data_IF_442295443322
#
_entry.id   IF_442295443322
#
_cell.length_a   1.000
_cell.length_b   1.000
_cell.length_c   1.000
_cell.angle_alpha   90.00
_cell.angle_beta   90.00
_cell.angle_gamma   90.00
#
_symmetry.space_group_name_H-M   'P 1'
#
loop_
_entity.id
_entity.type
_entity.pdbx_description
1 polymer ?
#
# COMPACT_ATOMS: atom_id res chain seq x y z
N UNK A 1 12.34 -2.16 60.56
CA UNK A 1 13.59 -1.88 59.25
C UNK A 1 13.07 -1.02 58.29
N UNK A 2 12.78 -0.13 57.82
CA UNK A 2 12.17 0.88 56.93
C UNK A 2 12.66 0.72 55.51
N UNK A 3 12.41 0.19 54.71
CA UNK A 3 14.01 -0.09 53.46
C UNK A 3 13.58 1.77 53.00
N UNK A 4 15.14 2.27 52.40
CA UNK A 4 15.42 3.45 51.93
C UNK A 4 14.51 3.83 50.19
N UNK A 5 14.02 4.89 50.62
CA UNK A 5 13.02 5.41 49.52
C UNK A 5 14.43 5.32 48.03
N UNK A 6 14.33 4.49 47.29
CA UNK A 6 15.29 4.90 46.08
C UNK A 6 15.65 5.96 45.61
N UNK A 7 16.70 6.37 45.93
CA UNK A 7 16.74 7.73 45.63
C UNK A 7 16.99 7.55 43.91
N UNK A 8 15.34 8.03 43.07
CA UNK A 8 15.52 8.23 41.82
C UNK A 8 16.54 9.43 41.86
N UNK A 9 17.68 9.07 41.47
CA UNK A 9 18.38 10.36 40.87
C UNK A 9 18.03 10.96 39.37
N UNK A 10 17.55 12.01 40.17
CA UNK A 10 16.88 13.33 39.19
C UNK A 10 17.37 13.27 38.19
N UNK A 11 17.63 12.95 37.35
CA UNK A 11 17.96 12.94 35.75
C UNK A 11 17.89 13.78 35.02
N UNK A 12 19.46 14.83 34.71
CA UNK A 12 19.35 16.44 34.46
C UNK A 12 18.70 16.46 32.93
N UNK A 13 17.97 17.49 32.54
CA UNK A 13 17.52 17.84 31.30
C UNK A 13 18.61 17.52 29.77
N UNK A 14 19.48 17.38 30.25
CA UNK A 14 20.24 16.82 29.17
C UNK A 14 20.79 15.68 29.05
N UNK A 15 21.10 14.63 30.46
CA UNK A 15 20.65 13.42 30.41
C UNK A 15 19.59 12.62 30.02
N UNK A 16 18.39 13.15 30.12
CA UNK A 16 17.42 12.68 29.36
C UNK A 16 17.34 13.06 27.75
N UNK A 17 18.06 13.90 27.29
CA UNK A 17 18.21 14.28 25.90
C UNK A 17 19.19 13.25 25.12
N UNK A 18 20.09 13.42 25.98
CA UNK A 18 21.29 12.18 25.42
C UNK A 18 20.66 10.47 25.85
N UNK A 19 19.78 10.69 26.13
CA UNK A 19 19.40 9.61 26.36
C UNK A 19 18.06 8.84 25.38
N UNK A 20 17.31 10.13 24.87
CA UNK A 20 16.34 10.11 23.96
C UNK A 20 16.90 9.85 22.72
N UNK A 21 18.06 10.30 22.67
CA UNK A 21 19.06 10.88 21.07
C UNK A 21 19.29 9.16 21.31
N UNK A 22 19.73 8.84 21.96
CA UNK A 22 20.28 7.74 22.03
C UNK A 22 19.77 6.02 21.48
N UNK A 23 18.33 6.19 22.15
CA UNK A 23 17.30 5.34 22.33
C UNK A 23 16.66 5.14 20.35
N UNK A 24 16.14 6.63 20.40
CA UNK A 24 15.90 6.90 18.35
C UNK A 24 16.36 6.20 17.77
N UNK A 25 18.45 6.81 17.93
CA UNK A 25 19.66 5.90 17.10
C UNK A 25 19.53 4.24 17.44
N UNK A 26 18.78 3.54 18.52
CA UNK A 26 18.56 2.18 18.33
C UNK A 26 16.65 1.87 17.85
N UNK A 27 16.81 2.93 17.50
CA UNK A 27 15.35 2.16 16.82
C UNK A 27 13.99 2.01 17.94
N UNK A 28 14.10 2.75 19.00
CA UNK A 28 12.92 2.44 19.84
C UNK A 28 12.31 3.74 19.99
N UNK A 29 11.59 3.91 19.38
CA UNK A 29 11.10 5.55 19.45
C UNK A 29 9.74 5.76 20.21
N UNK A 30 9.14 4.49 20.94
CA UNK A 30 8.59 4.73 22.03
C UNK A 30 9.18 5.16 23.21
N UNK A 31 10.31 4.47 23.73
CA UNK A 31 11.07 4.88 24.75
C UNK A 31 11.70 6.45 24.53
N UNK A 32 11.91 6.40 23.25
CA UNK A 32 12.77 7.44 23.10
C UNK A 32 11.84 8.72 23.05
N UNK A 33 10.42 9.29 23.09
CA UNK A 33 8.97 10.14 23.39
C UNK A 33 9.19 10.07 24.47
N UNK A 34 9.14 8.80 25.33
CA UNK A 34 8.91 9.02 26.85
C UNK A 34 10.16 9.74 27.35
N UNK A 35 11.21 9.45 26.85
CA UNK A 35 12.44 10.42 27.63
C UNK A 35 12.50 11.51 27.07
N UNK A 36 12.40 12.23 26.01
CA UNK A 36 11.86 13.34 25.42
C UNK A 36 10.74 14.01 26.63
N UNK A 37 9.55 13.41 26.50
CA UNK A 37 8.67 14.17 27.47
C UNK A 37 9.13 14.32 28.93
N UNK A 38 10.24 13.45 29.49
CA UNK A 38 10.57 13.67 30.80
C UNK A 38 11.26 14.71 30.32
N UNK A 39 11.98 15.05 29.69
CA UNK A 39 13.06 16.09 29.68
C UNK A 39 11.92 17.58 29.04
N UNK A 40 11.13 17.76 28.68
CA UNK A 40 10.06 18.55 29.18
C UNK A 40 9.38 19.22 30.10
N UNK A 41 9.27 17.90 30.66
CA UNK A 41 9.07 17.30 32.24
C UNK A 41 9.75 18.82 32.86
N UNK A 42 10.81 18.80 32.89
CA UNK A 42 11.96 19.44 33.23
C UNK A 42 12.23 21.18 32.89
N UNK A 43 12.30 20.97 31.30
CA UNK A 43 11.97 22.22 30.60
C UNK A 43 11.06 22.33 29.73
N UNK A 44 10.23 23.35 30.07
CA UNK A 44 9.02 23.25 28.98
C UNK A 44 9.49 24.06 28.03
N UNK A 45 8.96 23.83 26.69
CA UNK A 45 8.97 25.18 25.91
C UNK A 45 10.43 25.01 25.17
N UNK A 46 11.42 24.10 25.41
CA UNK A 46 12.83 23.76 24.29
C UNK A 46 12.35 23.38 22.94
N UNK A 47 12.88 24.24 21.90
CA UNK A 47 12.43 23.69 20.98
C UNK A 47 12.89 22.77 20.17
N UNK A 48 14.34 22.54 20.89
CA UNK A 48 15.10 21.31 20.08
C UNK A 48 14.40 19.67 20.30
N UNK A 49 13.72 20.01 21.90
CA UNK A 49 13.48 18.77 22.32
C UNK A 49 12.21 18.52 21.86
N UNK A 50 11.00 19.34 21.49
CA UNK A 50 9.90 19.41 20.50
C UNK A 50 10.00 18.83 19.28
N UNK A 51 11.23 19.45 18.75
CA UNK A 51 11.85 18.57 17.24
C UNK A 51 11.61 17.46 17.04
N UNK A 52 12.70 16.84 18.52
CA UNK A 52 13.21 15.43 18.98
C UNK A 52 12.04 14.58 19.01
N UNK A 53 10.96 14.64 20.12
CA UNK A 53 9.95 14.23 20.11
C UNK A 53 8.71 14.00 18.93
N UNK A 54 8.48 15.26 18.42
CA UNK A 54 7.91 15.23 16.70
C UNK A 54 8.35 14.61 16.11
N UNK A 55 9.75 13.78 15.92
CA UNK A 55 10.06 12.75 15.01
C UNK A 55 10.41 11.61 15.12
N UNK A 56 10.27 11.31 16.57
CA UNK A 56 9.72 10.03 16.99
C UNK A 56 8.45 9.69 16.96
N UNK A 57 7.35 10.71 17.35
CA UNK A 57 5.95 10.26 16.55
C UNK A 57 6.18 10.32 15.08
N UNK A 58 6.57 11.01 14.35
CA UNK A 58 6.77 10.63 13.39
C UNK A 58 6.95 9.04 12.42
N UNK A 59 7.97 9.06 13.43
CA UNK A 59 8.32 7.17 12.87
C UNK A 59 7.76 6.69 13.16
N UNK A 60 6.53 6.77 14.59
CA UNK A 60 5.75 5.87 15.00
C UNK A 60 4.34 5.88 13.85
N UNK A 61 4.28 6.71 13.74
CA UNK A 61 2.81 7.12 12.58
C UNK A 61 2.03 7.96 13.33
N UNK A 62 2.36 8.69 14.53
CA UNK A 62 1.06 9.52 15.16
C UNK A 62 1.46 10.86 14.87
N UNK A 63 1.20 10.98 13.58
CA UNK A 63 1.39 12.42 12.80
C UNK A 63 0.58 13.82 13.56
N UNK A 64 -0.81 13.82 13.81
CA UNK A 64 -1.48 14.34 14.53
C UNK A 64 -0.06 15.21 15.71
N UNK A 65 0.03 14.27 16.42
CA UNK A 65 1.25 14.51 17.66
C UNK A 65 2.20 14.90 17.27
N UNK A 66 3.09 14.86 16.22
CA UNK A 66 4.24 15.06 15.39
C UNK A 66 3.63 16.75 15.08
N UNK A 67 2.76 16.82 14.47
CA UNK A 67 2.61 18.14 14.05
C UNK A 67 2.19 18.90 15.29
N UNK A 68 1.29 19.13 16.02
CA UNK A 68 1.18 19.89 17.63
C UNK A 68 2.24 20.38 18.10
N UNK A 69 3.56 19.18 18.23
CA UNK A 69 4.89 19.35 18.45
C UNK A 69 5.99 20.31 17.77
N UNK A 70 5.94 20.13 16.20
CA UNK A 70 6.65 20.93 15.35
C UNK A 70 6.27 22.10 15.51
N UNK A 71 4.59 22.53 15.67
CA UNK A 71 3.86 24.05 15.80
C UNK A 71 4.72 24.97 17.02
N UNK A 72 4.60 23.45 18.44
CA UNK A 72 4.77 24.49 19.34
C UNK A 72 6.64 24.43 19.21
N UNK A 73 6.89 24.35 18.50
CA UNK A 73 8.70 24.42 18.27
C UNK A 73 8.43 25.40 17.41
N UNK A 74 7.67 25.98 16.48
CA UNK A 74 7.61 27.11 16.24
C UNK A 74 7.16 28.65 16.52
N UNK A 75 6.04 28.35 17.60
CA UNK A 75 5.57 29.67 18.45
C UNK A 75 7.03 30.04 18.95
N UNK A 76 7.61 29.59 19.46
CA UNK A 76 8.95 30.55 20.24
C UNK A 76 9.65 31.02 19.22
N UNK A 77 10.26 30.58 18.38
CA UNK A 77 11.07 30.84 17.25
C UNK A 77 10.32 30.52 15.73
N UNK A 78 9.72 31.77 14.61
CA UNK A 78 9.23 31.59 13.94
C UNK A 78 9.97 30.85 12.53
N UNK A 79 11.12 31.54 12.50
CA UNK A 79 12.71 31.18 11.86
C UNK A 79 13.33 30.55 12.25
N UNK A 80 13.04 29.09 13.17
CA UNK A 80 13.36 28.04 13.43
C UNK A 80 13.53 26.91 12.61
N UNK A 81 14.47 27.03 11.95
CA UNK A 81 15.23 26.09 10.18
C UNK A 81 14.43 24.66 10.61
N UNK A 82 15.00 24.36 11.83
CA UNK A 82 14.42 22.59 12.22
C UNK A 82 13.22 22.09 12.50
N UNK A 83 12.54 23.26 12.63
CA UNK A 83 11.49 22.94 13.21
C UNK A 83 10.54 23.40 11.90
N UNK A 84 10.82 24.19 10.81
CA UNK A 84 10.40 24.50 9.52
C UNK A 84 10.50 23.01 8.99
N UNK A 85 11.57 22.61 9.29
CA UNK A 85 11.67 21.04 8.26
C UNK A 85 10.84 20.01 8.80
N UNK A 86 10.59 20.15 10.47
CA UNK A 86 9.99 18.75 10.47
C UNK A 86 8.80 18.97 10.64
N UNK A 87 7.98 20.12 10.62
CA UNK A 87 6.49 20.35 10.31
C UNK A 87 6.46 20.24 8.56
N UNK A 88 7.16 20.49 7.48
CA UNK A 88 6.87 20.13 6.39
C UNK A 88 7.02 18.61 6.39
N UNK A 89 8.06 17.65 6.68
CA UNK A 89 8.20 16.15 6.97
C UNK A 89 6.88 15.92 7.44
N UNK A 90 6.25 16.53 8.60
CA UNK A 90 4.90 15.68 8.85
C UNK A 90 3.84 15.84 8.21
N UNK A 91 3.42 17.28 7.60
CA UNK A 91 2.64 17.47 6.70
C UNK A 91 2.58 16.42 5.40
N UNK A 92 4.09 16.43 5.26
CA UNK A 92 4.31 15.31 3.67
C UNK A 92 3.51 14.31 3.98
N UNK A 93 4.13 13.65 5.09
CA UNK A 93 3.37 12.17 5.70
C UNK A 93 2.01 12.38 5.64
N UNK A 94 1.53 12.99 6.26
CA UNK A 94 -0.39 13.48 6.17
C UNK A 94 -0.36 13.42 4.86
N UNK A 95 0.11 13.81 4.24
CA UNK A 95 -0.45 13.69 2.91
C UNK A 95 -0.57 15.04 2.68
N UNK A 96 -0.61 16.02 3.00
CA UNK A 96 -0.83 18.00 2.85
C UNK A 96 0.35 18.07 1.86
N UNK A 97 0.70 17.51 0.81
CA UNK A 97 1.64 18.07 -0.16
C UNK A 97 1.91 19.38 -0.51
N UNK A 98 0.80 20.00 -0.60
CA UNK A 98 0.70 21.76 -0.92
C UNK A 98 1.19 22.53 0.10
N UNK A 99 0.66 22.07 1.22
CA UNK A 99 1.04 22.99 2.55
C UNK A 99 2.59 22.80 2.74
N UNK A 100 3.02 21.06 2.51
CA UNK A 100 4.33 20.43 2.82
C UNK A 100 5.52 21.64 1.79
N UNK A 101 4.70 21.91 0.38
CA UNK A 101 5.48 22.51 -0.25
C UNK A 101 5.88 23.78 -0.03
N UNK A 102 5.00 24.59 1.09
CA UNK A 102 5.13 25.92 0.76
C UNK A 102 6.12 25.96 2.35
N UNK A 103 6.23 25.25 3.32
CA UNK A 103 6.95 25.15 4.42
C UNK A 103 8.52 24.58 3.86
N UNK A 104 8.39 23.71 3.18
CA UNK A 104 9.55 23.45 2.34
C UNK A 104 10.62 24.61 1.97
N UNK A 105 10.36 25.56 0.87
CA UNK A 105 10.30 26.71 0.18
C UNK A 105 10.34 27.88 1.11
N UNK A 106 10.00 28.20 2.55
CA UNK A 106 10.05 29.15 3.35
C UNK A 106 11.36 28.53 4.48
N UNK A 107 11.50 27.48 4.46
CA UNK A 107 12.61 26.82 5.16
C UNK A 107 13.84 27.16 4.08
N UNK A 108 13.83 27.07 3.16
CA UNK A 108 14.42 26.85 2.01
C UNK A 108 14.91 28.24 1.86
N UNK A 109 14.26 29.38 1.75
CA UNK A 109 14.71 31.42 2.09
C UNK A 109 15.40 31.41 3.00
N UNK A 110 15.07 30.98 4.05
CA UNK A 110 15.74 31.10 4.98
C UNK A 110 17.22 30.45 5.38
N UNK A 111 17.21 28.98 4.88
CA UNK A 111 18.23 28.76 4.92
C UNK A 111 18.45 27.75 3.95
N UNK A 112 19.27 28.01 2.69
CA UNK A 112 19.47 27.10 1.41
C UNK A 112 20.38 25.72 1.78
N UNK A 113 19.29 24.96 2.48
CA UNK A 113 19.95 23.49 2.66
C UNK A 113 19.24 22.41 1.91
N UNK A 114 20.65 21.20 1.46
CA UNK A 114 20.30 20.04 0.78
C UNK A 114 18.65 19.63 1.41
N UNK A 115 18.17 19.28 2.86
CA UNK A 115 17.02 18.73 3.05
C UNK A 115 15.93 19.50 2.55
N UNK A 116 15.84 20.93 2.46
CA UNK A 116 14.92 21.67 1.76
C UNK A 116 14.82 21.35 0.54
N UNK A 117 15.97 20.87 0.01
CA UNK A 117 15.78 20.94 -2.00
C UNK A 117 15.29 19.79 -2.29
N UNK A 118 15.84 18.79 -1.68
CA UNK A 118 15.00 17.32 -1.64
C UNK A 118 13.54 16.90 -1.13
N UNK A 119 12.82 18.32 0.01
CA UNK A 119 11.90 17.88 0.34
C UNK A 119 11.04 18.32 -0.49
N UNK A 120 11.58 19.82 -1.35
CA UNK A 120 10.59 20.11 -2.37
C UNK A 120 10.41 19.66 -3.43
N UNK A 121 11.59 18.60 -3.86
CA UNK A 121 11.43 18.02 -5.39
C UNK A 121 10.32 16.48 -4.79
N UNK A 122 10.01 16.03 -3.71
CA UNK A 122 9.30 15.31 -3.34
C UNK A 122 8.02 15.53 -3.56
N UNK A 123 7.79 16.55 -2.66
CA UNK A 123 6.48 17.07 -2.60
C UNK A 123 6.21 18.21 -3.81
N UNK A 124 6.58 18.46 -4.61
CA UNK A 124 6.36 18.59 -6.20
C UNK A 124 5.78 17.46 -7.43
N UNK A 125 7.25 16.49 -6.57
CA UNK A 125 6.59 15.48 -7.82
C UNK A 125 5.04 14.72 -6.64
N UNK A 126 5.26 14.65 -6.13
CA UNK A 126 4.05 13.89 -5.22
C UNK A 126 2.65 14.93 -5.53
N UNK A 127 2.79 15.97 -5.64
CA UNK A 127 1.35 16.90 -6.62
C UNK A 127 1.35 16.62 -7.54
N UNK A 128 2.52 16.68 -8.97
CA UNK A 128 2.91 16.49 -10.08
C UNK A 128 2.00 14.86 -10.52
N UNK A 129 2.39 13.86 -9.21
CA UNK A 129 1.82 12.60 -9.19
C UNK A 129 0.02 12.60 -9.79
N UNK A 130 -0.26 13.39 -8.50
CA UNK A 130 -1.53 13.20 -7.65
C UNK A 130 -2.60 14.39 -8.82
N UNK A 131 -2.34 15.29 -9.41
CA UNK A 131 -3.30 16.46 -9.75
C UNK A 131 -2.32 16.36 -11.91
N UNK A 132 -1.27 16.03 -11.65
CA UNK A 132 -0.58 15.99 -13.12
C UNK A 132 0.40 16.76 -13.08
N UNK A 133 0.91 17.30 -14.04
CA UNK A 133 1.69 18.51 -14.53
C UNK A 133 0.87 19.82 -15.05
N UNK A 134 1.00 20.95 -14.83
CA UNK A 134 0.60 22.50 -14.83
C UNK A 134 0.16 22.61 -16.40
N UNK A 135 1.39 21.92 -17.55
CA UNK A 135 1.21 21.43 -18.54
C UNK A 135 -0.31 20.78 -19.50
N UNK A 136 -0.13 19.77 -19.02
CA UNK A 136 -0.87 18.59 -19.14
C UNK A 136 -2.53 19.29 -18.50
N UNK A 137 -3.22 20.13 -17.68
CA UNK A 137 -4.54 20.49 -17.00
C UNK A 137 -5.00 21.92 -17.70
N UNK A 138 -5.36 21.63 -19.32
CA UNK A 138 -6.16 22.56 -19.63
C UNK A 138 -7.21 23.48 -18.83
N UNK A 139 -7.25 24.35 -18.10
CA UNK A 139 -8.48 24.82 -17.22
C UNK A 139 -9.33 25.15 -18.08
N UNK A 140 -10.22 24.31 -18.49
CA UNK A 140 -11.23 25.04 -19.49
C UNK A 140 -12.09 25.95 -18.21
N UNK A 141 -12.70 27.37 -18.87
CA UNK A 141 -13.88 28.01 -18.50
C UNK A 141 -15.06 27.74 -18.35
N UNK A 142 -15.86 26.36 -17.98
CA UNK A 142 -16.95 25.86 -18.48
C UNK A 142 -17.79 24.56 -17.39
N UNK A 143 -16.66 24.99 -16.37
CA UNK A 143 -17.12 24.87 -14.85
C UNK A 143 -17.93 26.14 -13.89
N UNK A 144 -19.02 25.87 -13.73
CA UNK A 144 -19.49 26.83 -13.36
C UNK A 144 -18.75 27.65 -11.99
N UNK A 145 -18.38 28.67 -12.10
CA UNK A 145 -17.85 29.85 -11.36
C UNK A 145 -18.30 30.14 -9.70
N UNK A 146 -19.90 29.68 -10.01
CA UNK A 146 -20.94 30.00 -8.66
C UNK A 146 -20.24 29.20 -7.23
N UNK A 147 -19.30 28.87 -7.59
CA UNK A 147 -18.52 27.76 -6.46
C UNK A 147 -17.46 28.78 -5.36
N UNK A 148 -16.96 29.98 -6.42
CA UNK A 148 -16.08 30.71 -6.17
C UNK A 148 -16.96 31.89 -5.65
N UNK A 149 -17.90 32.45 -5.83
CA UNK A 149 -19.14 33.43 -5.39
C UNK A 149 -19.81 33.32 -4.20
N UNK A 150 -20.15 31.74 -3.70
CA UNK A 150 -20.20 31.43 -2.93
C UNK A 150 -19.38 31.10 -1.34
N UNK A 151 -18.56 30.82 -1.75
CA UNK A 151 -17.16 31.10 -1.00
C UNK A 151 -16.70 32.17 -0.57
N UNK A 152 -16.72 33.05 -1.15
CA UNK A 152 -16.61 34.66 -1.18
C UNK A 152 -17.61 35.49 -0.14
N UNK A 153 -18.76 34.52 -0.73
CA UNK A 153 -20.08 35.25 0.48
C UNK A 153 -19.89 34.50 1.49
N UNK A 154 -19.53 33.34 1.64
CA UNK A 154 -19.07 32.65 3.53
C UNK A 154 -18.16 33.53 3.93
N UNK A 155 -16.98 33.70 3.09
CA UNK A 155 -15.95 34.77 3.94
C UNK A 155 -16.43 35.96 4.43
N UNK A 156 -17.40 36.59 3.75
CA UNK A 156 -18.10 37.87 4.39
C UNK A 156 -19.40 37.80 5.24
N UNK A 157 -19.83 36.72 5.20
CA UNK A 157 -20.92 36.69 6.38
C UNK A 157 -19.88 36.13 7.65
N UNK A 158 -18.95 35.39 7.72
CA UNK A 158 -18.00 35.01 9.36
C UNK A 158 -17.70 36.37 9.27
N UNK A 159 -17.64 38.01 9.14
CA UNK A 159 -16.83 38.66 9.58
C UNK A 159 -17.68 39.13 10.53
N UNK A 160 -19.08 38.87 11.09
CA UNK A 160 -20.15 39.19 12.16
C UNK A 160 -19.64 38.52 13.54
N UNK A 161 -19.07 39.20 14.41
CA UNK A 161 -18.63 38.48 15.69
C UNK A 161 -20.27 38.12 16.23
N UNK A 162 -20.09 36.67 16.72
CA UNK A 162 -20.87 35.96 17.61
C UNK A 162 -20.63 35.28 18.69
N UNK A 163 -20.73 34.94 20.12
CA UNK A 163 -19.89 34.25 20.92
C UNK A 163 -19.69 32.61 21.02
N UNK A 164 -18.70 32.63 20.75
CA UNK A 164 -18.54 30.97 21.77
C UNK A 164 -19.49 30.01 22.29
N UNK A 165 -20.25 28.99 21.98
CA UNK A 165 -20.65 27.93 22.46
C UNK A 165 -20.01 26.69 22.31
N UNK A 166 -19.39 26.35 23.62
CA UNK A 166 -18.69 24.74 23.08
C UNK A 166 -19.71 23.82 22.77
N UNK A 167 -19.56 22.88 22.39
CA UNK A 167 -20.71 21.74 21.79
C UNK A 167 -19.14 19.93 21.91
N UNK A 168 -20.51 19.99 23.04
CA UNK A 168 -20.05 18.40 23.64
C UNK A 168 -20.15 17.28 22.76
N UNK A 169 -19.34 16.30 22.52
CA UNK A 169 -19.43 15.24 21.98
C UNK A 169 -20.68 14.42 22.59
N UNK A 170 -21.16 14.32 21.78
CA UNK A 170 -21.87 12.21 22.73
C UNK A 170 -21.15 10.87 21.50
N UNK A 171 -20.51 10.15 22.50
CA UNK A 171 -20.32 9.26 22.27
C UNK A 171 -21.42 7.76 22.16
N UNK A 172 -21.95 7.29 21.30
CA UNK A 172 -22.48 5.78 21.26
C UNK A 172 -22.52 5.34 19.94
N UNK A 173 -22.21 3.88 20.68
CA UNK A 173 -21.59 2.94 19.31
C UNK A 173 -22.55 2.10 18.59
N UNK A 174 -22.81 2.41 17.29
CA UNK A 174 -23.25 1.37 16.60
C UNK A 174 -21.89 0.11 16.03
N UNK A 175 -22.55 -1.19 15.48
CA UNK A 175 -21.96 -2.20 15.08
C UNK A 175 -20.84 -1.69 13.90
N UNK A 176 -19.58 -2.07 13.63
CA UNK A 176 -18.83 -2.16 12.43
C UNK A 176 -19.63 -3.77 11.67
N UNK A 177 -20.14 -2.96 10.60
CA UNK A 177 -20.21 -3.77 9.38
C UNK A 177 -21.07 -3.12 8.73
N UNK A 178 -20.15 -2.67 7.80
CA UNK A 178 -20.93 -1.74 6.30
C UNK A 178 -19.03 -1.94 5.92
N UNK A 179 -19.41 -3.26 4.76
CA UNK A 179 -18.28 -3.39 4.13
C UNK A 179 -18.35 -1.90 3.22
N UNK A 180 -17.08 -0.92 3.27
CA UNK A 180 -17.08 -0.35 2.10
C UNK A 180 -17.26 -0.76 1.10
N UNK A 181 -18.18 -0.42 -0.15
CA UNK A 181 -17.86 -0.79 -1.66
C UNK A 181 -16.51 -0.58 -2.23
N UNK A 182 -15.33 -1.36 -1.91
CA UNK A 182 -14.54 -1.65 -2.87
C UNK A 182 -14.91 -1.71 -4.22
N UNK A 183 -14.26 -0.95 -5.07
CA UNK A 183 -14.25 -1.82 -6.33
C UNK A 183 -13.78 -3.00 -6.24
N UNK A 184 -14.50 -3.81 -6.77
CA UNK A 184 -13.79 -5.42 -6.72
C UNK A 184 -12.53 -5.34 -7.72
N UNK A 185 -12.94 -4.98 -8.90
CA UNK A 185 -11.91 -5.05 -9.87
C UNK A 185 -10.43 -4.27 -9.05
N UNK A 186 -10.66 -3.28 -7.94
CA UNK A 186 -9.52 -2.79 -7.97
C UNK A 186 -8.53 -3.91 -6.32
N UNK A 187 -9.91 -4.23 -5.66
CA UNK A 187 -9.12 -4.91 -4.80
C UNK A 187 -8.20 -6.54 -5.09
N UNK A 188 -9.19 -7.23 -6.49
CA UNK A 188 -8.76 -8.41 -7.06
C UNK A 188 -6.98 -8.14 -7.57
N UNK A 189 -7.10 -6.24 -8.35
CA UNK A 189 -5.82 -5.83 -9.02
C UNK A 189 -4.58 -6.33 -8.06
N UNK A 190 -5.26 -5.59 -7.03
CA UNK A 190 -3.90 -5.51 -5.61
C UNK A 190 -3.40 -6.89 -5.15
N UNK A 191 -4.59 -7.70 -4.88
CA UNK A 191 -4.09 -8.94 -3.94
C UNK A 191 -3.84 -10.19 -5.49
N UNK A 192 -4.15 -9.85 -6.88
CA UNK A 192 -3.40 -10.85 -7.69
C UNK A 192 -4.15 -12.49 -7.42
N UNK A 193 -3.38 -13.31 -7.20
CA UNK A 193 -3.89 -14.44 -6.99
C UNK A 193 -4.16 -14.65 -6.01
N UNK A 194 -3.95 -13.96 -4.97
CA UNK A 194 -4.64 -14.34 -3.69
C UNK A 194 -6.00 -13.27 -3.57
N UNK A 195 -6.06 -13.08 -3.92
CA UNK A 195 -7.63 -12.38 -4.36
C UNK A 195 -8.98 -13.71 -4.32
N UNK A 196 -8.04 -14.93 -4.75
CA UNK A 196 -9.28 -15.82 -5.19
C UNK A 196 -9.51 -16.54 -3.81
N UNK A 197 -8.43 -16.53 -2.85
CA UNK A 197 -8.17 -16.95 -1.07
C UNK A 197 -9.14 -15.98 -1.02
N UNK A 198 -8.87 -14.76 -0.89
CA UNK A 198 -10.11 -13.92 -0.29
C UNK A 198 -11.41 -14.61 -0.41
N UNK A 199 -11.78 -14.96 -1.32
CA UNK A 199 -13.33 -15.31 -2.02
C UNK A 199 -13.39 -16.48 -1.46
N UNK A 200 -12.43 -17.56 -1.48
CA UNK A 200 -12.83 -18.47 -0.92
C UNK A 200 -13.17 -18.16 0.35
N UNK A 201 -12.10 -17.96 1.47
CA UNK A 201 -12.62 -17.06 2.95
C UNK A 201 -13.71 -16.60 3.06
N UNK A 202 -14.34 -15.44 2.40
CA UNK A 202 -15.23 -15.08 2.20
C UNK A 202 -16.75 -16.12 2.04
N UNK A 203 -16.84 -17.20 1.32
CA UNK A 203 -17.77 -18.10 1.01
C UNK A 203 -17.80 -19.19 2.38
N UNK A 204 -16.64 -19.34 2.72
CA UNK A 204 -16.67 -20.50 4.12
C UNK A 204 -16.96 -19.46 4.79
N UNK A 205 -17.34 -18.21 5.37
CA UNK A 205 -17.80 -17.92 6.37
C UNK A 205 -19.12 -17.51 6.29
N UNK A 206 -19.76 -18.11 4.77
CA UNK A 206 -21.82 -17.84 4.94
C UNK A 206 -21.76 -19.48 5.45
N UNK A 207 -21.10 -20.47 5.79
CA UNK A 207 -21.19 -21.68 5.89
C UNK A 207 -21.64 -21.56 7.83
N UNK A 208 -22.79 -21.66 8.10
CA UNK A 208 -22.91 -21.67 9.61
C UNK A 208 -22.49 -23.02 9.92
N UNK A 209 -22.86 -24.01 9.42
CA UNK A 209 -22.07 -25.22 10.46
C UNK A 209 -20.92 -25.28 10.71
N UNK A 210 -19.98 -25.11 9.84
CA UNK A 210 -18.37 -25.04 10.25
C UNK A 210 -18.29 -23.45 11.10
N UNK A 211 -18.94 -22.35 10.87
CA UNK A 211 -18.08 -21.50 12.25
C UNK A 211 -18.37 -21.75 13.70
N UNK A 212 -19.99 -22.65 13.81
CA UNK A 212 -19.80 -22.95 15.34
C UNK A 212 -19.68 -24.06 15.70
N UNK A 213 -18.56 -24.79 14.74
CA UNK A 213 -17.68 -25.99 15.27
C UNK A 213 -16.07 -25.45 15.80
N UNK A 214 -15.66 -25.61 16.76
CA UNK A 214 -14.60 -25.03 18.11
C UNK A 214 -13.90 -25.97 18.22
N UNK A 215 -12.36 -25.52 18.06
CA UNK A 215 -11.11 -26.24 17.69
C UNK A 215 -10.67 -26.22 18.93
N UNK A 216 -9.82 -27.35 19.10
CA UNK A 216 -8.95 -27.78 20.59
C UNK A 216 -7.69 -26.47 20.43
N UNK A 217 -8.22 -25.57 21.49
CA UNK A 217 -7.58 -24.57 22.40
C UNK A 217 -8.57 -23.30 22.52
N UNK A 218 -9.73 -23.59 21.85
CA UNK A 218 -10.67 -22.27 22.21
C UNK A 218 -10.75 -20.98 21.37
N UNK A 219 -10.11 -21.24 20.10
CA UNK A 219 -10.51 -21.03 18.51
C UNK A 219 -11.27 -20.88 18.28
N UNK A 220 -12.22 -20.00 17.35
CA UNK A 220 -13.09 -20.87 16.66
C UNK A 220 -12.44 -20.80 14.99
N UNK A 221 -13.32 -21.74 14.24
CA UNK A 221 -13.04 -21.79 13.53
C UNK A 221 -13.47 -19.95 12.53
N UNK A 222 -13.96 -19.47 12.83
CA UNK A 222 -14.59 -17.93 12.54
C UNK A 222 -13.79 -16.98 12.71
N UNK A 223 -12.77 -16.90 13.95
CA UNK A 223 -11.43 -16.33 14.17
C UNK A 223 -10.55 -16.61 13.46
N UNK A 224 -9.92 -17.84 12.66
CA UNK A 224 -8.90 -18.06 12.17
C UNK A 224 -9.52 -17.94 10.55
N UNK A 225 -10.75 -17.75 10.39
CA UNK A 225 -11.33 -17.06 8.55
C UNK A 225 -11.19 -15.39 8.90
N UNK A 226 -11.45 -15.16 10.07
CA UNK A 226 -11.36 -13.34 9.73
C UNK A 226 -9.77 -13.05 9.98
N UNK A 227 -8.83 -14.01 10.94
CA UNK A 227 -7.68 -13.35 10.93
C UNK A 227 -6.98 -13.59 9.31
N UNK A 228 -7.57 -14.88 8.57
CA UNK A 228 -7.00 -14.67 7.03
C UNK A 228 -7.74 -13.36 6.23
N UNK A 229 -9.18 -12.88 6.72
CA UNK A 229 -9.73 -11.90 5.25
C UNK A 229 -8.55 -10.70 6.08
N UNK A 230 -8.52 -10.73 7.49
CA UNK A 230 -7.57 -8.90 7.78
C UNK A 230 -6.59 -9.38 7.59
N UNK A 231 -6.08 -10.41 7.33
CA UNK A 231 -4.28 -10.18 6.66
C UNK A 231 -4.53 -9.55 5.27
N UNK A 232 -5.61 -10.44 4.42
CA UNK A 232 -5.58 -9.61 2.91
C UNK A 232 -5.85 -8.31 3.26
N UNK A 233 -6.86 -7.87 4.04
CA UNK A 233 -7.12 -6.56 3.50
C UNK A 233 -6.35 -5.36 4.04
N UNK A 234 -5.08 -6.05 5.32
CA UNK A 234 -4.24 -5.18 5.58
C UNK A 234 -3.12 -5.28 4.31
N UNK A 235 -3.36 -6.44 3.60
CA UNK A 235 -1.90 -6.07 2.98
C UNK A 235 -2.23 -5.57 1.23
N UNK A 236 -3.95 -5.72 1.27
CA UNK A 236 -4.65 -4.83 -0.35
C UNK A 236 -4.87 -3.46 0.41
N UNK A 237 -4.62 -2.69 1.56
CA UNK A 237 -4.56 -1.69 1.88
C UNK A 237 -2.89 -0.87 2.20
N UNK A 238 -1.80 -1.89 2.49
CA UNK A 238 -1.10 -1.73 2.65
C UNK A 238 -0.12 -1.24 1.17
N UNK A 239 -0.57 -1.90 0.03
CA UNK A 239 -0.31 -1.60 -1.57
C UNK A 239 -0.66 -0.61 -1.73
N UNK A 240 -1.86 -0.35 -1.48
CA UNK A 240 -2.43 0.58 -2.14
C UNK A 240 -2.08 2.12 -1.54
N UNK A 241 -1.63 2.21 -0.45
CA UNK A 241 -0.66 2.91 0.22
C UNK A 241 0.64 3.05 -0.54
N UNK A 242 1.17 2.45 -0.84
CA UNK A 242 2.93 2.00 -0.80
C UNK A 242 2.79 2.18 -2.25
N UNK A 243 2.08 1.44 -3.31
CA UNK A 243 1.71 1.75 -4.91
C UNK A 243 0.02 1.17 -5.21
N UNK A 244 -0.11 2.39 -5.18
CA UNK A 244 -1.54 2.90 -5.87
C UNK A 244 -1.72 2.67 -7.38
N UNK A 245 -2.90 2.07 -7.73
CA UNK A 245 -3.43 2.03 -8.82
C UNK A 245 -2.50 2.43 -10.32
N UNK A 246 -2.95 3.71 -9.74
CA UNK A 246 -1.98 4.75 -10.88
C UNK A 246 -0.86 5.01 -11.19
N UNK A 247 -0.03 4.70 -9.79
CA UNK A 247 1.40 4.71 -9.67
C UNK A 247 2.21 3.20 -10.26
N UNK A 248 1.20 2.05 -10.04
CA UNK A 248 1.64 0.54 -11.39
C UNK A 248 1.32 0.71 -12.62
N UNK A 249 0.16 1.12 -13.11
CA UNK A 249 0.13 1.91 -14.27
C UNK A 249 1.30 2.60 -14.83
N UNK A 250 1.78 3.97 -13.94
CA UNK A 250 2.99 4.55 -14.88
C UNK A 250 3.69 3.57 -14.82
N UNK A 251 4.19 2.85 -13.73
CA UNK A 251 5.20 1.89 -13.58
C UNK A 251 5.68 0.60 -14.33
N UNK A 252 4.08 0.70 -15.24
CA UNK A 252 3.98 -0.11 -16.39
C UNK A 252 4.40 0.45 -17.56
N UNK A 253 4.11 1.66 -17.98
CA UNK A 253 4.16 2.57 -18.79
C UNK A 253 5.81 2.72 -19.20
N UNK A 254 6.23 3.36 -17.90
CA UNK A 254 7.78 3.55 -17.73
C UNK A 254 8.71 2.77 -17.79
N UNK A 255 7.82 1.23 -17.42
CA UNK A 255 9.07 -0.33 -17.99
C UNK A 255 9.32 -0.74 -19.06
N UNK A 256 8.01 -0.13 -19.81
CA UNK A 256 7.29 -0.34 -21.15
C UNK A 256 8.24 0.73 -22.15
N UNK A 257 8.52 1.53 -21.63
CA UNK A 257 9.04 2.34 -22.30
C UNK A 257 11.12 2.48 -22.09
N UNK A 258 10.90 1.91 -21.01
CA UNK A 258 12.40 1.25 -20.52
C UNK A 258 12.89 0.54 -21.07
N UNK A 259 12.32 -0.35 -21.08
CA UNK A 259 12.97 -1.76 -21.91
C UNK A 259 12.93 -1.39 -23.39
N UNK A 260 11.90 -1.05 -24.02
CA UNK A 260 12.27 0.28 -25.47
C UNK A 260 13.48 0.68 -24.97
N UNK A 261 13.92 0.93 -24.47
CA UNK A 261 15.17 2.10 -24.22
C UNK A 261 16.46 1.50 -23.80
N UNK A 262 16.43 0.59 -22.85
CA UNK A 262 17.58 -0.21 -22.71
C UNK A 262 17.57 -1.23 -23.92
N UNK A 263 16.80 -1.96 -24.48
CA UNK A 263 16.73 -2.77 -25.60
C UNK A 263 17.04 -2.08 -26.98
N UNK A 264 18.64 -1.60 -26.99
CA UNK A 264 18.91 -1.11 -28.45
C UNK A 264 18.29 -2.03 -29.95
N UNK A 265 18.32 -3.41 -29.44
CA UNK A 265 17.42 -4.37 -30.12
C UNK A 265 16.04 -4.02 -30.18
N UNK A 266 15.58 -3.66 -31.53
CA UNK A 266 13.71 -3.57 -30.75
C UNK A 266 13.18 -5.10 -30.72
N UNK A 267 12.92 -5.39 -30.12
CA UNK A 267 12.55 -7.26 -30.02
C UNK A 267 11.86 -7.45 -31.12
N UNK A 268 11.75 -8.51 -31.33
CA UNK A 268 11.77 -9.49 -32.57
C UNK A 268 9.95 -9.23 -32.37
N UNK A 269 9.24 -9.22 -33.53
CA UNK A 269 7.74 -9.20 -33.97
C UNK A 269 7.02 -10.12 -32.80
N UNK A 270 8.30 -11.01 -32.84
CA UNK A 270 7.36 -12.58 -31.60
C UNK A 270 7.36 -12.06 -30.21
N UNK A 271 8.79 -11.37 -29.82
CA UNK A 271 8.75 -10.99 -28.89
C UNK A 271 7.65 -10.14 -27.86
N UNK A 272 7.67 -8.91 -28.70
CA UNK A 272 6.82 -8.00 -28.30
C UNK A 272 4.99 -8.56 -28.79
N UNK A 273 4.63 -9.66 -29.35
CA UNK A 273 3.66 -10.25 -29.57
C UNK A 273 3.16 -11.10 -28.18
N UNK A 274 4.14 -12.06 -27.73
CA UNK A 274 4.45 -12.69 -26.48
C UNK A 274 3.99 -11.80 -25.52
N UNK A 275 4.59 -10.71 -24.81
CA UNK A 275 4.86 -9.86 -23.90
C UNK A 275 3.06 -8.85 -23.98
N UNK A 276 2.73 -8.31 -24.95
CA UNK A 276 1.41 -7.70 -25.00
C UNK A 276 0.14 -8.67 -24.73
N UNK A 277 0.31 -10.16 -25.42
CA UNK A 277 -0.39 -11.41 -25.42
C UNK A 277 -1.18 -11.47 -23.95
N UNK A 278 0.43 -12.02 -23.02
CA UNK A 278 0.35 -12.11 -22.15
C UNK A 278 -0.67 -11.20 -21.24
N UNK A 279 0.25 -10.12 -21.03
CA UNK A 279 -0.39 -8.71 -20.57
C UNK A 279 -2.00 -8.55 -20.61
N UNK A 280 -2.39 -8.58 -22.34
CA UNK A 280 -3.85 -8.95 -22.04
C UNK A 280 -4.35 -9.87 -21.26
N UNK A 281 -3.93 -11.01 -21.42
CA UNK A 281 -4.38 -12.11 -20.79
C UNK A 281 -4.68 -12.08 -19.27
N UNK A 282 -4.14 -11.22 -18.66
CA UNK A 282 -3.90 -10.57 -16.87
C UNK A 282 -4.97 -9.65 -17.11
N UNK A 283 -4.56 -9.12 -17.77
CA UNK A 283 -6.03 -7.86 -17.70
C UNK A 283 -7.57 -8.88 -17.97
N UNK A 284 -7.83 -9.27 -19.06
CA UNK A 284 -8.89 -9.76 -19.50
C UNK A 284 -9.39 -10.20 -17.68
N UNK A 285 -8.33 -10.93 -16.98
CA UNK A 285 -8.98 -12.10 -15.53
C UNK A 285 -9.35 -10.97 -14.78
N UNK A 286 -8.29 -10.28 -14.48
CA UNK A 286 -8.74 -9.51 -13.61
C UNK A 286 -9.57 -7.91 -13.56
N UNK A 287 -9.78 -8.17 -15.05
CA UNK A 287 -11.08 -6.91 -15.22
C UNK A 287 -12.66 -7.78 -14.84
N UNK A 288 -12.91 -8.97 -14.69
CA UNK A 288 -13.75 -10.25 -14.44
C UNK A 288 -14.03 -10.89 -15.85
N UNK A 289 -13.33 -10.71 -17.08
CA UNK A 289 -13.73 -11.70 -18.11
C UNK A 289 -12.80 -12.86 -18.23
N UNK A 290 -12.89 -13.81 -17.78
CA UNK A 290 -12.28 -15.08 -17.49
C UNK A 290 -12.79 -15.62 -18.54
N UNK A 291 -13.86 -15.89 -19.57
CA UNK A 291 -13.68 -16.15 -20.81
C UNK A 291 -12.93 -15.72 -22.00
N UNK A 292 -13.03 -14.60 -22.02
CA UNK A 292 -11.87 -13.57 -22.53
C UNK A 292 -10.98 -14.08 -22.47
N UNK A 293 -10.08 -14.14 -21.06
CA UNK A 293 -9.26 -14.69 -20.89
C UNK A 293 -8.49 -16.14 -21.03
N UNK A 294 -9.62 -17.05 -21.48
CA UNK A 294 -9.30 -18.49 -21.45
C UNK A 294 -8.92 -18.46 -22.86
N UNK A 295 -9.76 -17.54 -24.23
CA UNK A 295 -9.65 -17.72 -25.07
C UNK A 295 -8.84 -16.61 -25.73
N UNK A 296 -7.90 -16.22 -25.36
CA UNK A 296 -7.10 -15.32 -25.70
C UNK A 296 -5.49 -16.04 -24.96
N UNK A 297 -5.66 -16.58 -23.77
CA UNK A 297 -4.45 -17.77 -23.39
C UNK A 297 -4.31 -18.84 -24.58
N UNK A 298 -5.52 -19.96 -24.94
CA UNK A 298 -5.84 -20.83 -25.88
C UNK A 298 -5.25 -20.26 -27.30
N UNK A 299 -5.51 -19.44 -27.51
CA UNK A 299 -4.97 -18.47 -29.34
C UNK A 299 -3.71 -18.68 -29.27
N UNK A 300 -3.48 -17.85 -27.98
CA UNK A 300 -1.55 -17.72 -27.65
C UNK A 300 -0.80 -18.96 -27.73
N UNK A 301 -1.36 -20.20 -26.90
CA UNK A 301 -0.59 -21.15 -26.94
C UNK A 301 -0.93 -21.94 -28.57
N UNK A 302 -1.82 -21.92 -28.90
CA UNK A 302 -1.98 -22.60 -30.15
C UNK A 302 -0.76 -22.00 -31.39
N UNK A 303 -0.38 -20.55 -31.03
CA UNK A 303 0.86 -20.13 -31.92
C UNK A 303 2.10 -20.44 -31.58
N UNK A 304 2.02 -20.18 -30.17
CA UNK A 304 3.03 -20.42 -29.39
C UNK A 304 3.63 -21.84 -29.73
N UNK A 305 3.16 -22.38 -30.05
CA UNK A 305 3.53 -24.10 -30.39
C UNK A 305 4.02 -24.26 -31.77
N UNK A 306 3.36 -23.08 -32.65
CA UNK A 306 3.61 -23.21 -33.82
C UNK A 306 5.01 -22.88 -34.05
N UNK A 307 5.30 -21.93 -33.03
CA UNK A 307 7.12 -21.44 -33.56
C UNK A 307 8.10 -22.45 -33.09
N UNK A 308 8.90 -22.20 -33.44
CA UNK A 308 10.47 -22.94 -33.36
C UNK A 308 11.03 -22.32 -32.30
N UNK A 309 11.95 -23.48 -31.88
CA UNK A 309 12.78 -23.03 -30.43
C UNK A 309 14.10 -21.87 -30.84
N UNK A 310 14.70 -21.62 -32.05
CA UNK A 310 15.25 -20.27 -32.85
C UNK A 310 14.80 -19.33 -32.35
N UNK A 311 12.93 -19.49 -32.88
CA UNK A 311 12.44 -17.74 -32.52
C UNK A 311 11.99 -17.18 -31.27
N UNK A 312 11.79 -18.11 -30.06
CA UNK A 312 11.23 -18.58 -29.15
C UNK A 312 12.45 -19.21 -28.14
N UNK A 313 13.60 -18.98 -27.96
CA UNK A 313 14.87 -19.81 -26.74
C UNK A 313 13.86 -20.25 -25.46
N UNK A 314 13.11 -19.77 -25.24
CA UNK A 314 12.09 -19.93 -23.75
C UNK A 314 10.89 -20.40 -24.10
N UNK A 315 10.71 -20.79 -25.11
CA UNK A 315 9.11 -21.81 -25.52
C UNK A 315 8.84 -22.35 -24.56
N UNK A 316 9.63 -23.31 -23.98
CA UNK A 316 8.90 -24.59 -23.53
C UNK A 316 8.61 -23.82 -22.06
N UNK A 317 9.32 -23.09 -21.08
CA UNK A 317 8.50 -21.88 -20.00
C UNK A 317 7.70 -21.24 -20.49
N UNK A 318 7.40 -20.82 -21.46
CA UNK A 318 6.27 -19.77 -21.93
C UNK A 318 5.18 -20.87 -22.10
N UNK A 319 4.95 -22.00 -22.33
CA UNK A 319 3.99 -22.85 -22.54
C UNK A 319 3.52 -23.22 -21.55
N UNK A 320 4.37 -23.33 -20.55
CA UNK A 320 3.95 -23.90 -19.08
C UNK A 320 2.99 -22.47 -18.28
N UNK A 321 4.04 -21.25 -18.40
CA UNK A 321 3.08 -20.42 -17.90
C UNK A 321 1.84 -20.12 -19.25
N UNK A 322 1.54 -20.21 -20.50
CA UNK A 322 0.52 -20.29 -20.90
C UNK A 322 -0.88 -20.90 -20.24
N UNK A 323 -0.32 -22.54 -19.87
CA UNK A 323 -1.03 -23.20 -19.16
C UNK A 323 -1.40 -22.86 -17.94
N UNK A 324 -0.99 -22.22 -17.34
CA UNK A 324 -1.23 -21.57 -16.13
C UNK A 324 -2.18 -20.31 -16.16
N UNK A 325 -2.02 -19.72 -16.85
CA UNK A 325 -2.82 -18.72 -17.42
C UNK A 325 -4.36 -19.09 -17.61
N UNK A 326 -4.73 -20.63 -18.77
CA UNK A 326 -5.61 -21.16 -18.89
C UNK A 326 -6.11 -21.80 -17.41
N UNK A 327 -5.53 -22.50 -16.39
CA UNK A 327 -6.11 -22.63 -15.24
C UNK A 327 -6.66 -22.50 -14.65
N UNK A 328 -5.84 -21.04 -14.05
CA UNK A 328 -6.88 -19.98 -13.56
C UNK A 328 -7.87 -19.20 -14.25
N UNK A 329 -7.91 -19.11 -15.62
CA UNK A 329 -9.56 -18.77 -16.34
C UNK A 329 -10.62 -19.54 -15.79
N UNK A 330 -10.15 -21.38 -15.88
CA UNK A 330 -10.91 -22.62 -15.76
C UNK A 330 -11.30 -22.51 -14.03
N UNK A 331 -10.08 -21.77 -13.10
CA UNK A 331 -10.76 -21.77 -11.97
C UNK A 331 -11.88 -20.86 -11.57
N UNK A 332 -11.79 -19.39 -12.41
CA UNK A 332 -12.41 -18.18 -12.22
C UNK A 332 -14.27 -18.71 -12.87
N UNK A 333 -14.09 -19.58 -14.16
CA UNK A 333 -14.55 -20.18 -14.64
C UNK A 333 -15.62 -21.68 -14.04
N UNK A 334 -15.17 -22.10 -12.69
CA UNK A 334 -16.24 -23.03 -11.85
C UNK A 334 -15.85 -24.16 -12.71
N UNK A 335 -14.64 -24.33 -13.75
CA UNK A 335 -14.29 -25.50 -14.51
C UNK A 335 -12.80 -26.37 -13.76
N UNK A 336 -13.27 -26.81 -12.47
CA UNK A 336 -12.28 -27.60 -11.60
C UNK A 336 -11.19 -28.57 -12.04
N UNK A 337 -11.89 -29.53 -12.84
CA UNK A 337 -11.48 -30.75 -13.49
C UNK A 337 -10.58 -30.31 -14.94
N UNK A 338 -11.07 -29.01 -15.41
CA UNK A 338 -9.99 -28.30 -17.05
C UNK A 338 -8.61 -27.88 -15.94
N UNK A 339 -9.41 -27.26 -15.06
CA UNK A 339 -8.42 -26.55 -14.35
C UNK A 339 -7.09 -27.08 -13.91
N UNK A 340 -7.45 -28.30 -13.02
CA UNK A 340 -6.59 -29.57 -12.74
C UNK A 340 -5.72 -29.77 -13.69
N UNK A 341 -6.25 -30.33 -14.70
CA UNK A 341 -5.32 -30.86 -15.87
C UNK A 341 -4.33 -29.86 -16.70
N UNK A 342 -4.97 -28.56 -16.93
CA UNK A 342 -4.16 -27.19 -16.91
C UNK A 342 -3.08 -26.87 -16.29
N UNK A 343 -3.03 -27.09 -14.74
CA UNK A 343 -1.87 -26.87 -14.08
C UNK A 343 -1.18 -28.44 -13.54
N UNK A 344 -1.81 -28.94 -14.06
CA UNK A 344 -0.51 -30.33 -14.31
C UNK A 344 0.29 -30.71 -15.41
N UNK A 345 -0.25 -30.32 -16.75
CA UNK A 345 0.50 -29.74 -18.11
C UNK A 345 2.16 -28.82 -17.66
N UNK A 346 1.65 -27.94 -16.80
CA UNK A 346 2.78 -26.65 -16.26
C UNK A 346 3.46 -27.04 -15.23
N UNK A 347 2.91 -28.23 -14.39
CA UNK A 347 3.96 -29.10 -13.59
C UNK A 347 4.92 -30.13 -14.18
N UNK A 348 4.19 -30.62 -15.25
CA UNK A 348 5.01 -31.38 -16.06
C UNK A 348 6.09 -30.55 -16.98
N UNK A 349 5.45 -29.64 -17.30
CA UNK A 349 6.67 -28.71 -18.28
C UNK A 349 8.02 -28.77 -17.48
N UNK A 350 7.65 -27.64 -16.31
CA UNK A 350 8.31 -27.45 -14.99
C UNK A 350 9.60 -28.58 -14.73
N UNK A 351 8.89 -29.68 -14.37
CA UNK A 351 9.99 -30.79 -14.08
C UNK A 351 10.56 -31.26 -15.05
N UNK A 352 10.14 -31.16 -16.56
CA UNK A 352 10.74 -31.59 -17.68
C UNK A 352 12.21 -30.78 -18.16
N UNK A 353 11.84 -29.83 -18.12
CA UNK A 353 13.25 -28.46 -18.13
C UNK A 353 13.24 -28.05 -16.74
N UNK A 354 13.57 -28.59 -15.51
CA UNK A 354 14.03 -28.55 -14.36
C UNK A 354 13.83 -26.44 -14.00
N UNK A 355 12.74 -26.40 -14.00
CA UNK A 355 12.63 -24.94 -13.90
C UNK A 355 11.58 -24.52 -12.12
N UNK A 356 12.24 -24.28 -11.55
CA UNK A 356 11.95 -24.18 -9.99
C UNK A 356 10.61 -23.41 -9.81
N UNK A 357 10.81 -21.86 -10.76
CA UNK A 357 9.88 -21.24 -9.95
C UNK A 357 8.70 -21.43 -10.40
N UNK A 358 8.44 -22.15 -12.31
CA UNK A 358 7.65 -22.71 -12.59
C UNK A 358 6.72 -24.04 -11.78
N UNK A 359 7.40 -24.55 -11.17
CA UNK A 359 7.21 -25.58 -10.32
C UNK A 359 6.38 -25.45 -8.63
N UNK A 360 7.20 -24.14 -8.50
CA UNK A 360 6.34 -23.80 -7.37
C UNK A 360 4.55 -23.11 -7.60
N UNK A 361 5.24 -22.26 -8.63
CA UNK A 361 3.79 -21.78 -9.16
C UNK A 361 2.62 -22.87 -9.30
N UNK A 362 3.14 -23.73 -10.45
CA UNK A 362 2.29 -24.86 -10.92
C UNK A 362 1.78 -25.64 -9.52
N UNK A 363 2.26 -26.09 -8.39
CA UNK A 363 1.88 -26.92 -6.98
C UNK A 363 1.17 -26.05 -6.68
N UNK A 364 1.26 -24.61 -5.91
CA UNK A 364 0.56 -23.70 -5.12
C UNK A 364 -0.96 -23.80 -6.25
N UNK A 365 -0.61 -23.57 -7.61
CA UNK A 365 -2.12 -23.45 -8.34
C UNK A 365 -3.08 -25.26 -7.98
N UNK A 366 -2.22 -26.09 -8.06
CA UNK A 366 -2.89 -27.34 -7.67
C UNK A 366 -3.26 -27.42 -6.40
N UNK A 367 -2.88 -26.66 -5.45
CA UNK A 367 -3.10 -27.00 -4.36
C UNK A 367 -4.57 -25.90 -4.08
N UNK A 368 -4.42 -24.80 -4.72
CA UNK A 368 -5.34 -23.95 -4.98
C UNK A 368 -6.90 -24.45 -5.46
N UNK A 369 -6.48 -25.84 -6.09
CA UNK A 369 -8.14 -26.29 -6.87
C UNK A 369 -8.06 -27.27 -5.83
N UNK A 370 -7.37 -28.04 -5.36
CA UNK A 370 -7.98 -28.86 -4.68
C UNK A 370 -8.98 -28.48 -3.54
N UNK A 371 -8.11 -27.07 -2.20
CA UNK A 371 -9.11 -26.53 -1.76
C UNK A 371 -10.48 -26.23 -2.32
N UNK A 372 -10.18 -25.55 -3.41
CA UNK A 372 -11.58 -25.08 -3.95
C UNK A 372 -12.83 -26.58 -4.04
N UNK A 373 -12.47 -27.91 -4.28
CA UNK A 373 -13.34 -29.04 -4.57
C UNK A 373 -13.50 -29.58 -3.17
N UNK A 374 -12.45 -29.13 -2.15
CA UNK A 374 -12.87 -29.67 -0.72
C UNK A 374 -12.11 -30.80 -0.44
N UNK A 375 -11.14 -31.51 -1.41
CA UNK A 375 -10.25 -32.28 -0.83
C UNK A 375 -8.67 -31.68 -0.10
N UNK A 376 -8.90 -30.98 1.14
CA UNK A 376 -8.01 -30.78 2.09
C UNK A 376 -6.83 -31.41 1.97
N UNK A 377 -6.68 -32.62 2.42
CA UNK A 377 -5.67 -33.40 2.75
C UNK A 377 -4.86 -33.54 0.49
N UNK A 378 -5.04 -33.35 0.27
CA UNK A 378 -4.62 -33.44 -0.72
C UNK A 378 -3.67 -32.26 -1.66
N UNK A 379 -4.41 -30.65 -0.78
CA UNK A 379 -4.16 -29.73 -0.98
C UNK A 379 -2.67 -29.17 -0.39
N UNK A 380 -2.98 -30.17 0.97
CA UNK A 380 -1.43 -29.97 2.04
C UNK A 380 -0.44 -30.38 1.29
N UNK A 381 -0.99 -31.76 0.54
CA UNK A 381 0.07 -33.16 0.22
C UNK A 381 0.69 -32.79 -1.43
N UNK A 382 -0.07 -31.84 -1.99
CA UNK A 382 0.73 -30.74 -3.08
C UNK A 382 2.22 -30.22 -2.95
#
# INVERSE_FOLDING_TARGET
MSDPEGETLRSTFPSYMAEGERLYLCGEFSKAAQSFSNALYLQDGDKNCLVARSKCFLKMGDLERSLKDAEASLQSDPAFCKGILQKAETLYTMGDFEFALVFYHRGYKLRPDREFRVGIQKAQEAINNSVGSPSSIKLENKGDLSFLSKQAENIKAQQKPQPMKHLLHPTKGEPKWKASLKSEKTVRQLLGELYVDKEYLEKLLLDEDLIKGTMKGGLTVEDLIMTGINYLDTHSNFWRQQKPIYARERDRKLMQEKWLRDHKRRPSQTAHYILKSLEDIDMLLTSGSAEGSLQKAEKVLKKVLEWNKEEVPNKDELVGNLYSCIGNAQIELGQMEAALQSHRKDLEIAKEYDLPDAKSRALDNIGRVFARVGKFQQAIDT
#
